data_IF_238751123958
#
_entry.id   IF_238751123958
#
_cell.length_a   1.000
_cell.length_b   1.000
_cell.length_c   1.000
_cell.angle_alpha   90.00
_cell.angle_beta   90.00
_cell.angle_gamma   90.00
#
_symmetry.space_group_name_H-M   'P 1'
#
loop_
_entity.id
_entity.type
_entity.pdbx_description
1 polymer ?
#
# COMPACT_ATOMS: atom_id res chain seq x y z
N UNK A 1 9.88 -17.33 0.86
CA UNK A 1 8.91 -17.44 2.15
C UNK A 1 7.54 -16.52 1.65
N UNK A 2 6.82 -17.33 2.40
CA UNK A 2 5.17 -16.59 1.60
C UNK A 2 4.98 -15.57 1.76
N UNK A 3 5.23 -14.73 3.18
CA UNK A 3 5.14 -13.25 3.48
C UNK A 3 6.31 -12.38 2.92
N UNK A 4 6.88 -12.33 1.70
CA UNK A 4 7.20 -11.66 1.03
C UNK A 4 6.82 -11.26 -0.14
N UNK A 5 6.77 -9.61 -0.40
CA UNK A 5 5.69 -9.10 -1.43
C UNK A 5 6.09 -10.02 -3.18
N UNK A 6 4.49 -10.22 -3.62
CA UNK A 6 4.90 -11.10 -5.19
C UNK A 6 5.94 -10.26 -6.17
N UNK A 7 5.91 -9.17 -6.05
CA UNK A 7 7.27 -9.07 -7.06
C UNK A 7 7.63 -6.76 -6.04
N UNK A 8 8.63 -6.74 -7.00
CA UNK A 8 9.40 -5.41 -6.80
C UNK A 8 9.33 -4.63 -7.61
N UNK A 9 8.78 -3.15 -7.66
CA UNK A 9 9.51 -2.52 -8.81
C UNK A 9 10.72 -2.43 -8.83
N UNK A 10 11.26 -2.38 -10.31
CA UNK A 10 12.99 -2.09 -10.84
C UNK A 10 12.99 -0.38 -10.22
N UNK A 11 14.27 -0.36 -9.53
CA UNK A 11 14.65 0.83 -8.96
C UNK A 11 16.19 0.54 -9.95
N UNK A 12 16.92 1.90 -9.74
CA UNK A 12 18.33 2.11 -9.79
C UNK A 12 18.78 1.40 -9.46
N UNK A 13 18.95 0.92 -8.57
CA UNK A 13 19.87 -0.37 -7.51
C UNK A 13 19.38 -0.61 -6.58
N UNK A 14 19.12 -1.91 -6.80
CA UNK A 14 18.20 -3.26 -5.84
C UNK A 14 18.41 -2.71 -4.57
N UNK A 15 19.82 -2.37 -4.06
CA UNK A 15 20.14 -2.22 -2.88
C UNK A 15 19.79 -1.02 -1.88
N UNK A 16 18.37 -0.01 -2.61
CA UNK A 16 17.90 1.18 -1.94
C UNK A 16 16.95 0.22 -1.68
N UNK A 17 16.54 -0.59 -1.44
CA UNK A 17 15.36 -1.36 -0.48
C UNK A 17 15.96 -1.65 1.19
N UNK A 18 17.15 -2.03 1.39
CA UNK A 18 17.90 -1.78 2.07
C UNK A 18 17.23 -0.58 3.35
N UNK A 19 17.36 0.64 2.96
CA UNK A 19 17.12 1.97 3.48
C UNK A 19 15.79 2.00 3.59
N UNK A 20 14.61 1.67 2.04
CA UNK A 20 13.43 1.81 2.04
C UNK A 20 12.76 0.92 1.67
N UNK A 21 12.44 -0.55 2.52
CA UNK A 21 11.93 -1.40 2.31
C UNK A 21 10.18 -1.79 2.26
N UNK A 22 9.81 -2.31 1.45
CA UNK A 22 8.84 -2.90 0.73
C UNK A 22 7.74 -2.73 2.48
N UNK A 23 6.57 -2.76 1.95
CA UNK A 23 5.70 -3.99 2.93
C UNK A 23 5.83 -5.58 2.65
N UNK A 24 5.96 -6.38 3.53
CA UNK A 24 5.65 -7.96 3.39
C UNK A 24 3.96 -8.03 2.89
N UNK A 25 3.92 -9.16 2.43
CA UNK A 25 2.42 -9.79 1.52
C UNK A 25 1.65 -9.37 3.34
N UNK A 26 1.69 -9.98 4.13
CA UNK A 26 0.77 -9.50 4.79
C UNK A 26 0.13 -8.59 5.07
N UNK A 27 1.16 -7.71 4.99
CA UNK A 27 1.21 -5.66 5.67
C UNK A 27 0.43 -5.17 3.77
N UNK A 28 0.56 -5.40 2.88
CA UNK A 28 -0.67 -5.67 1.85
C UNK A 28 -1.93 -5.58 2.16
N UNK A 29 -2.39 -7.23 2.29
CA UNK A 29 -3.27 -8.16 2.72
C UNK A 29 -4.30 -7.24 4.33
N UNK A 30 -3.57 -6.47 5.01
CA UNK A 30 -3.83 -5.94 5.93
C UNK A 30 -4.24 -4.29 5.44
N UNK A 31 -3.26 -3.68 4.83
CA UNK A 31 -3.83 -2.08 4.26
C UNK A 31 -5.27 -2.56 3.54
N UNK A 32 -5.18 -3.17 2.38
CA UNK A 32 -6.34 -3.35 1.89
C UNK A 32 -7.51 -3.83 2.52
N UNK A 33 -7.65 -4.79 3.88
CA UNK A 33 -8.94 -4.90 4.68
C UNK A 33 -9.58 -3.79 5.34
N UNK A 34 -8.54 -2.88 5.76
CA UNK A 34 -8.95 -1.36 6.25
C UNK A 34 -9.67 -0.39 5.00
N UNK A 35 -9.17 -0.82 4.12
CA UNK A 35 -9.72 0.03 3.06
C UNK A 35 -11.24 -1.03 2.68
N UNK A 36 -11.60 -1.78 2.99
CA UNK A 36 -12.84 -2.36 2.50
C UNK A 36 -13.62 -2.18 4.16
N UNK A 37 -12.91 -2.29 4.91
CA UNK A 37 -13.98 -1.95 5.86
C UNK A 37 -14.20 -0.31 5.58
N UNK A 38 -13.31 0.43 5.56
CA UNK A 38 -13.91 2.26 5.05
C UNK A 38 -14.84 2.55 4.25
N UNK A 39 -14.50 1.86 2.74
CA UNK A 39 -15.90 1.80 2.40
C UNK A 39 -17.37 1.24 2.39
N UNK A 40 -17.64 0.94 3.57
CA UNK A 40 -18.79 0.71 4.17
C UNK A 40 -19.21 1.98 4.91
N UNK A 41 -18.09 2.48 5.07
CA UNK A 41 -19.09 3.91 6.05
C UNK A 41 -19.36 5.08 5.49
N UNK A 42 -19.52 4.67 4.05
CA UNK A 42 -19.46 5.78 3.02
C UNK A 42 -18.91 6.93 3.20
N UNK A 43 -17.72 7.74 3.99
CA UNK A 43 -16.59 8.62 3.82
C UNK A 43 -16.44 8.93 2.81
N UNK A 44 -16.79 10.29 2.81
CA UNK A 44 -15.65 10.52 1.53
C UNK A 44 -14.55 11.10 1.75
N UNK A 45 -13.99 9.98 0.71
CA UNK A 45 -12.47 10.54 0.47
C UNK A 45 -12.00 11.10 -0.66
N UNK A 46 -11.97 12.13 -0.79
CA UNK A 46 -11.07 13.25 -1.07
C UNK A 46 -10.07 13.43 -1.91
N UNK A 47 -8.77 13.05 -0.97
CA UNK A 47 -7.66 13.47 -1.01
C UNK A 47 -6.95 12.04 -0.10
N UNK A 48 -5.77 11.39 -0.47
CA UNK A 48 -4.58 10.66 0.46
C UNK A 48 -3.35 11.04 0.08
N UNK A 49 -2.96 11.47 1.65
CA UNK A 49 -1.32 11.77 1.61
C UNK A 49 -0.95 10.74 2.53
N UNK A 50 0.71 10.22 2.33
CA UNK A 50 1.68 9.58 2.71
C UNK A 50 2.89 10.37 2.68
N UNK A 51 3.98 10.15 3.81
CA UNK A 51 5.09 9.74 3.82
C UNK A 51 5.70 9.39 2.63
N UNK A 52 6.68 9.96 2.42
CA UNK A 52 7.58 9.31 0.84
C UNK A 52 7.98 7.84 1.22
N UNK A 53 8.51 7.45 2.29
CA UNK A 53 8.64 6.22 2.14
C UNK A 53 7.75 5.09 1.79
N UNK A 54 8.44 3.78 0.94
CA UNK A 54 7.61 3.12 -0.18
C UNK A 54 6.35 2.42 0.54
N UNK A 55 6.86 1.69 1.91
CA UNK A 55 5.84 1.20 2.36
C UNK A 55 4.45 1.95 3.04
N UNK A 56 4.75 3.44 3.10
CA UNK A 56 3.44 3.97 3.51
C UNK A 56 2.81 4.28 2.02
N UNK A 57 3.58 4.76 1.13
CA UNK A 57 3.00 4.45 -0.18
C UNK A 57 2.45 3.88 -0.65
N UNK A 58 2.57 2.06 -0.60
CA UNK A 58 2.14 0.87 -0.62
C UNK A 58 0.84 0.65 0.43
N UNK A 59 1.15 1.24 1.78
CA UNK A 59 -0.16 0.99 2.66
C UNK A 59 -1.31 2.14 2.13
N UNK A 60 -0.94 3.06 1.79
CA UNK A 60 -2.03 4.56 1.39
C UNK A 60 -2.68 3.95 -0.42
N UNK A 61 -2.17 2.98 -1.09
CA UNK A 61 -2.51 2.38 -2.08
C UNK A 61 -3.16 1.24 -2.19
N UNK A 62 -3.29 0.35 -1.52
CA UNK A 62 -4.00 -0.36 -0.96
C UNK A 62 -5.29 -0.41 0.00
N UNK A 63 -4.94 0.83 0.51
CA UNK A 63 -6.35 0.91 1.31
C UNK A 63 -7.38 1.69 0.56
N UNK A 64 -6.46 2.91 -0.46
CA UNK A 64 -7.66 3.36 -1.64
C UNK A 64 -7.80 2.39 -2.46
N UNK A 65 -7.21 1.10 -2.83
CA UNK A 65 -7.74 -0.19 -3.93
C UNK A 65 -8.90 -0.68 -3.05
N UNK A 66 -8.76 -1.15 -1.87
CA UNK A 66 -9.73 -2.04 -0.47
C UNK A 66 -10.95 -1.36 -0.76
N UNK A 67 -10.89 0.36 -0.63
CA UNK A 67 -12.14 1.22 -0.80
C UNK A 67 -12.47 1.39 -2.24
N UNK A 68 -12.20 0.86 -3.33
CA UNK A 68 -12.22 1.04 -4.49
C UNK A 68 -12.32 1.92 -5.44
N UNK A 69 -11.20 2.85 -5.28
CA UNK A 69 -10.68 4.00 -5.39
C UNK A 69 -9.59 4.10 -6.38
N UNK A 70 -9.06 3.43 -6.85
CA UNK A 70 -7.60 3.43 -7.50
C UNK A 70 -7.59 3.72 -8.42
N UNK A 71 -6.78 4.92 -8.69
CA UNK A 71 -6.99 5.36 -10.11
C UNK A 71 -7.83 6.63 -10.22
N UNK A 72 -8.59 7.27 -9.05
CA UNK A 72 -9.08 8.27 -9.07
C UNK A 72 -8.33 9.49 -8.20
#
# INVERSE_FOLDING_TARGET
>A
DTNMPPSLPQRANCLDYDADAPLTAKGLSQSWNVGNVLARYNLPVTACYSSPAFRSIQTADRILEGMGRKGQ
#
